data_IF_925502931619
#
_entry.id   IF_925502931619
#
_cell.length_a   1.000
_cell.length_b   1.000
_cell.length_c   1.000
_cell.angle_alpha   90.00
_cell.angle_beta   90.00
_cell.angle_gamma   90.00
#
_symmetry.space_group_name_H-M   'P 1'
#
loop_
_entity.id
_entity.type
_entity.pdbx_description
1 polymer ?
#
# COMPACT_ATOMS: atom_id res chain seq x y z
N UNK A 1 11.11 -8.64 -12.72
CA UNK A 1 10.29 -9.33 -14.06
C UNK A 1 9.08 -8.96 -12.84
N UNK A 2 8.25 -8.71 -13.65
CA UNK A 2 6.57 -8.48 -12.88
C UNK A 2 6.15 -9.79 -12.49
N UNK A 3 6.00 -9.77 -11.08
CA UNK A 3 5.60 -11.26 -10.44
C UNK A 3 4.18 -12.01 -11.05
N UNK A 4 3.88 -13.27 -10.99
CA UNK A 4 3.07 -13.83 -11.87
C UNK A 4 1.46 -13.70 -11.83
N UNK A 5 1.40 -12.43 -10.76
CA UNK A 5 -0.09 -12.07 -10.29
C UNK A 5 -0.88 -10.90 -10.79
N UNK A 6 -0.13 -10.27 -12.22
CA UNK A 6 -0.70 -9.25 -12.95
C UNK A 6 -1.81 -9.79 -13.48
N UNK A 7 -3.08 -9.53 -12.94
CA UNK A 7 -3.98 -9.22 -13.73
C UNK A 7 -4.64 -7.87 -13.77
N UNK A 8 -4.76 -7.58 -15.64
CA UNK A 8 -5.12 -6.43 -15.99
C UNK A 8 -6.27 -5.84 -15.22
N UNK A 9 -5.60 -4.55 -14.88
CA UNK A 9 -7.38 -3.60 -14.46
C UNK A 9 -8.16 -3.29 -15.13
N UNK A 10 -8.56 -4.01 -16.02
CA UNK A 10 -9.82 -3.19 -17.31
C UNK A 10 -10.88 -4.69 -17.11
N UNK A 11 -11.73 -5.06 -16.39
CA UNK A 11 -12.72 -6.92 -16.30
C UNK A 11 -12.14 -7.43 -15.24
N UNK A 12 -11.37 -7.97 -15.18
CA UNK A 12 -10.86 -8.88 -14.57
C UNK A 12 -11.67 -9.32 -13.19
N UNK A 13 -12.40 -8.66 -12.40
CA UNK A 13 -12.42 -9.41 -10.94
C UNK A 13 -13.79 -10.64 -11.09
N UNK A 14 -14.41 -9.60 -12.01
CA UNK A 14 -15.55 -10.88 -12.40
C UNK A 14 -15.30 -12.20 -13.29
N UNK A 15 -14.65 -11.54 -14.04
CA UNK A 15 -13.60 -13.02 -14.50
C UNK A 15 -13.32 -13.77 -13.77
N UNK A 16 -12.12 -13.39 -12.97
CA UNK A 16 -12.21 -14.48 -11.86
C UNK A 16 -13.18 -15.27 -10.57
N UNK A 17 -13.84 -14.81 -10.05
CA UNK A 17 -15.05 -15.38 -9.67
C UNK A 17 -15.72 -16.34 -10.40
N UNK A 18 -16.19 -15.87 -11.87
CA UNK A 18 -16.92 -16.59 -12.83
C UNK A 18 -15.97 -18.00 -13.18
N UNK A 19 -14.48 -17.96 -13.26
CA UNK A 19 -13.89 -18.70 -13.68
C UNK A 19 -13.38 -19.82 -12.58
N UNK A 20 -13.77 -18.82 -10.97
CA UNK A 20 -13.38 -19.99 -9.73
C UNK A 20 -14.54 -20.87 -9.70
N UNK A 21 -15.81 -20.51 -10.35
CA UNK A 21 -17.53 -20.59 -9.96
C UNK A 21 -17.33 -21.79 -10.72
N UNK A 22 -16.81 -21.88 -11.95
CA UNK A 22 -16.64 -23.03 -13.09
C UNK A 22 -15.81 -24.06 -13.13
N UNK A 23 -14.78 -23.43 -12.61
CA UNK A 23 -13.78 -24.51 -11.79
C UNK A 23 -14.21 -25.44 -10.74
N UNK A 24 -14.81 -24.92 -9.82
CA UNK A 24 -14.91 -25.49 -7.99
C UNK A 24 -15.94 -25.37 -7.96
N UNK A 25 -17.22 -24.97 -8.55
CA UNK A 25 -18.62 -25.09 -8.02
C UNK A 25 -18.69 -24.52 -6.67
N UNK A 26 -17.81 -22.38 -6.47
CA UNK A 26 -17.79 -22.21 -5.24
C UNK A 26 -17.83 -20.84 -5.36
N UNK A 27 -18.56 -20.14 -5.36
CA UNK A 27 -18.82 -18.40 -5.02
C UNK A 27 -18.12 -17.75 -3.70
N UNK A 28 -17.84 -16.60 -4.22
CA UNK A 28 -17.37 -15.29 -3.69
C UNK A 28 -18.27 -15.37 -2.11
N UNK A 29 -18.03 -14.96 -1.64
CA UNK A 29 -17.95 -14.91 0.19
C UNK A 29 -18.72 -13.36 0.09
N UNK A 30 -17.87 -12.83 -0.70
CA UNK A 30 -17.62 -11.33 -0.30
C UNK A 30 -19.06 -10.43 -0.79
N UNK A 31 -19.53 -9.49 -0.18
CA UNK A 31 -20.53 -8.62 -0.75
C UNK A 31 -20.68 -8.04 -1.61
N UNK A 32 -21.59 -7.75 -2.45
CA UNK A 32 -21.51 -7.27 -3.98
C UNK A 32 -21.18 -5.58 -3.73
N UNK A 33 -21.46 -5.05 -2.25
CA UNK A 33 -20.90 -3.68 -1.86
C UNK A 33 -19.28 -3.72 -1.39
N UNK A 34 -19.33 -4.62 -0.83
CA UNK A 34 -17.58 -5.00 -0.59
C UNK A 34 -17.07 -5.02 -2.32
N UNK A 35 -17.44 -5.83 -2.90
CA UNK A 35 -16.66 -5.92 -4.66
C UNK A 35 -16.59 -4.33 -5.17
N UNK A 36 -17.44 -3.75 -4.82
CA UNK A 36 -17.39 -2.47 -5.72
C UNK A 36 -17.16 -1.49 -4.96
N UNK A 37 -16.94 -1.52 -3.43
CA UNK A 37 -15.63 -0.82 -3.05
C UNK A 37 -14.03 -1.22 -3.28
N UNK A 38 -13.36 -2.57 -3.01
CA UNK A 38 -12.38 -2.85 -3.35
C UNK A 38 -12.04 -2.51 -4.67
N UNK A 39 -12.54 -2.38 -5.85
CA UNK A 39 -12.71 -1.90 -7.29
C UNK A 39 -12.41 -0.27 -6.89
N UNK A 40 -13.14 0.32 -6.44
CA UNK A 40 -13.18 1.75 -6.04
C UNK A 40 -11.51 2.46 -5.54
N UNK A 41 -11.37 1.68 -4.50
CA UNK A 41 -9.94 2.07 -4.02
C UNK A 41 -8.95 1.65 -4.94
N UNK A 42 -8.65 0.55 -5.84
CA UNK A 42 -7.95 0.22 -6.42
C UNK A 42 -8.16 1.58 -7.80
N UNK A 43 -8.68 2.02 -8.00
CA UNK A 43 -8.97 2.62 -8.91
C UNK A 43 -8.49 3.84 -8.72
N UNK A 44 -9.33 4.96 -7.41
CA UNK A 44 -8.34 5.90 -6.74
C UNK A 44 -6.84 5.52 -6.72
N UNK A 45 -6.15 4.59 -5.99
CA UNK A 45 -4.94 4.74 -6.16
C UNK A 45 -4.62 5.01 -7.24
N UNK A 46 -4.59 3.77 -8.34
CA UNK A 46 -3.93 4.24 -9.58
C UNK A 46 -4.50 5.23 -10.29
N UNK A 47 -5.19 5.83 -9.80
CA UNK A 47 -5.87 7.33 -10.76
C UNK A 47 -6.33 7.43 -11.88
N UNK A 48 -7.60 6.36 -11.88
CA UNK A 48 -8.66 5.71 -13.04
C UNK A 48 -9.69 6.91 -13.16
N UNK A 49 -9.42 7.49 -13.91
CA UNK A 49 -10.57 8.69 -13.99
C UNK A 49 -12.06 8.04 -13.94
N UNK A 50 -13.37 8.35 -13.08
CA UNK A 50 -14.39 8.18 -13.31
C UNK A 50 -15.17 8.03 -15.28
N UNK A 51 -16.23 7.70 -15.15
CA UNK A 51 -16.95 8.08 -16.29
C UNK A 51 -17.74 9.50 -16.48
N UNK A 52 -16.68 10.42 -17.61
CA UNK A 52 -16.81 11.43 -17.58
C UNK A 52 -15.93 12.52 -17.09
N UNK A 53 -14.97 12.27 -16.19
CA UNK A 53 -14.05 12.64 -15.92
C UNK A 53 -12.87 12.56 -16.65
N UNK A 54 -12.14 13.63 -16.58
CA UNK A 54 -10.63 13.57 -17.29
C UNK A 54 -9.86 13.60 -16.23
N UNK A 55 -9.77 14.36 -14.73
CA UNK A 55 -8.35 13.75 -14.24
C UNK A 55 -8.99 13.10 -13.04
N UNK A 56 -7.97 12.65 -12.30
CA UNK A 56 -8.01 11.58 -11.02
C UNK A 56 -6.73 11.99 -10.33
N UNK A 57 -6.78 12.92 -9.65
CA UNK A 57 -5.74 13.06 -8.76
C UNK A 57 -5.35 11.48 -7.60
N UNK A 58 -4.07 11.68 -7.97
CA UNK A 58 -2.78 9.94 -7.10
C UNK A 58 -2.59 10.37 -5.67
N UNK A 59 -3.99 11.08 -4.90
CA UNK A 59 -3.92 11.65 -3.61
C UNK A 59 -3.96 9.93 -3.04
N UNK A 60 -4.36 8.95 -2.97
CA UNK A 60 -4.71 7.58 -2.60
C UNK A 60 -3.46 7.05 -2.29
N UNK A 61 -2.70 6.82 -3.68
CA UNK A 61 -1.22 6.49 -3.59
C UNK A 61 -0.23 7.51 -2.65
N UNK A 62 -0.31 8.48 -2.98
CA UNK A 62 0.59 9.59 -1.64
C UNK A 62 0.03 8.98 -0.36
N UNK A 63 -1.40 9.08 0.23
CA UNK A 63 -1.56 8.53 1.79
C UNK A 63 -0.75 6.84 1.84
N UNK A 64 -0.69 5.96 0.91
CA UNK A 64 -0.24 4.38 0.96
C UNK A 64 1.19 4.76 1.22
N UNK A 65 1.90 5.67 0.42
CA UNK A 65 3.19 6.11 -0.44
C UNK A 65 3.82 6.13 1.05
N UNK A 66 3.08 7.33 2.06
CA UNK A 66 3.33 8.22 3.18
C UNK A 66 3.40 7.11 4.79
N UNK A 67 2.40 6.53 4.66
CA UNK A 67 1.87 5.57 5.66
C UNK A 67 3.13 4.21 5.94
N UNK A 68 3.10 4.04 4.67
CA UNK A 68 4.32 2.82 4.48
C UNK A 68 5.82 2.94 4.60
N UNK A 69 6.10 4.46 4.14
CA UNK A 69 7.58 4.72 4.83
C UNK A 69 7.37 4.61 6.18
N UNK A 70 6.56 5.50 6.50
CA UNK A 70 6.67 5.59 8.15
C UNK A 70 6.68 4.40 8.93
N UNK A 71 5.86 3.91 8.96
CA UNK A 71 5.68 2.41 9.20
C UNK A 71 6.96 1.34 9.13
N UNK A 72 7.82 1.33 8.08
CA UNK A 72 9.01 0.70 8.05
C UNK A 72 10.52 1.09 7.96
N UNK A 73 10.26 2.96 8.57
CA UNK A 73 11.60 3.87 8.37
C UNK A 73 12.46 3.24 9.74
N UNK A 74 12.00 2.85 10.85
CA UNK A 74 13.33 1.49 11.65
C UNK A 74 13.24 0.28 11.43
N UNK A 75 12.28 -0.09 10.92
CA UNK A 75 11.69 -1.77 10.96
C UNK A 75 12.91 -2.45 10.77
N UNK A 76 13.47 -2.96 11.90
CA UNK A 76 14.50 -4.65 11.92
C UNK A 76 14.18 -6.14 12.08
N UNK A 77 14.97 -6.84 11.69
CA UNK A 77 14.18 -7.85 12.41
C UNK A 77 15.58 -8.91 12.64
N UNK A 78 15.12 -9.53 14.26
CA UNK A 78 16.24 -10.45 14.57
C UNK A 78 16.24 -11.82 14.95
N UNK A 79 16.61 -12.44 14.34
CA UNK A 79 16.53 -14.12 14.75
C UNK A 79 17.81 -14.38 15.85
N UNK A 80 17.46 -15.02 16.52
CA UNK A 80 18.36 -15.89 17.55
C UNK A 80 19.79 -16.35 16.86
N UNK A 81 20.97 -16.10 17.34
CA UNK A 81 21.95 -16.34 16.86
C UNK A 81 21.87 -17.97 16.38
N UNK A 82 21.63 -19.06 16.66
CA UNK A 82 21.72 -20.19 16.61
C UNK A 82 20.70 -21.06 15.18
N UNK A 83 19.31 -19.64 14.93
CA UNK A 83 18.95 -19.68 13.90
C UNK A 83 19.36 -20.19 12.43
N UNK A 84 18.81 -21.26 11.88
CA UNK A 84 19.06 -22.44 10.52
C UNK A 84 19.03 -20.90 9.17
N UNK A 85 20.19 -21.58 8.68
CA UNK A 85 19.91 -20.62 7.71
C UNK A 85 19.07 -20.71 6.42
N UNK A 86 18.51 -21.70 6.48
CA UNK A 86 16.83 -21.75 5.74
C UNK A 86 16.06 -20.60 6.23
N UNK A 87 15.87 -20.73 7.92
CA UNK A 87 15.30 -19.53 8.11
C UNK A 87 15.20 -18.33 8.17
N UNK A 88 16.87 -17.85 8.27
CA UNK A 88 17.47 -16.66 8.24
C UNK A 88 17.16 -16.36 6.43
N UNK A 89 17.21 -16.82 5.33
CA UNK A 89 16.51 -16.54 3.74
C UNK A 89 14.89 -16.58 3.72
N UNK A 90 14.33 -17.63 4.89
CA UNK A 90 12.66 -16.66 4.88
C UNK A 90 12.60 -16.10 5.08
N UNK A 91 13.23 -15.52 6.43
CA UNK A 91 12.88 -13.98 6.67
C UNK A 91 13.19 -12.86 6.32
N UNK A 92 14.37 -13.23 5.71
CA UNK A 92 14.90 -12.00 4.45
C UNK A 92 13.94 -11.61 3.40
N UNK A 93 13.47 -13.25 2.68
CA UNK A 93 12.73 -12.57 1.90
C UNK A 93 11.09 -12.24 2.44
N UNK A 94 10.77 -13.10 3.33
CA UNK A 94 9.17 -12.10 3.87
C UNK A 94 9.59 -10.09 4.26
N UNK A 95 11.22 -9.80 4.45
CA UNK A 95 11.21 -8.80 4.57
C UNK A 95 11.41 -7.93 3.64
N UNK A 96 12.29 -8.46 2.23
CA UNK A 96 12.03 -8.23 0.99
C UNK A 96 10.75 -7.99 0.28
N UNK A 97 9.68 -8.53 0.53
CA UNK A 97 8.12 -8.50 0.56
C UNK A 97 7.41 -7.43 1.66
N UNK A 98 7.84 -6.86 2.71
CA UNK A 98 7.22 -6.13 3.47
C UNK A 98 6.64 -5.37 2.80
N UNK A 99 7.30 -3.68 2.50
CA UNK A 99 6.47 -3.08 1.67
C UNK A 99 5.89 -3.02 0.87
N UNK A 100 5.60 -4.28 -0.36
CA UNK A 100 4.98 -4.27 -1.28
C UNK A 100 3.47 -4.79 -0.54
N UNK A 101 3.64 -5.73 0.61
CA UNK A 101 2.46 -6.24 1.35
C UNK A 101 1.59 -5.75 2.00
N UNK A 102 2.45 -4.38 2.76
CA UNK A 102 1.90 -3.08 3.19
C UNK A 102 0.85 -2.78 2.21
N UNK A 103 1.69 -1.96 1.17
CA UNK A 103 0.81 -1.44 0.01
C UNK A 103 -0.56 -1.97 0.07
N UNK A 104 -0.33 -3.23 -0.51
CA UNK A 104 -1.54 -4.16 -0.94
C UNK A 104 -2.92 -3.98 0.16
N UNK A 105 -2.40 -4.06 1.50
CA UNK A 105 -3.28 -4.51 2.51
C UNK A 105 -3.96 -2.71 2.45
N UNK A 106 -2.95 -1.50 2.59
CA UNK A 106 -3.13 -0.56 2.70
C UNK A 106 -4.25 -0.05 1.72
N UNK A 107 -4.38 -0.45 0.63
CA UNK A 107 -4.81 -0.19 -1.40
C UNK A 107 -6.09 -1.03 -0.92
N UNK A 108 -6.19 -2.29 -0.85
CA UNK A 108 -7.12 -3.65 -0.43
C UNK A 108 -7.76 -3.90 0.85
N UNK A 109 -7.43 -3.47 1.65
CA UNK A 109 -7.93 -3.77 2.90
C UNK A 109 -7.15 -5.05 3.48
N UNK A 110 -6.47 -5.75 2.57
CA UNK A 110 -6.27 -6.89 3.00
C UNK A 110 -5.25 -7.58 1.84
N UNK A 111 -3.76 -8.59 2.49
CA UNK A 111 -2.79 -8.92 1.38
C UNK A 111 -2.77 -10.02 2.12
N UNK A 112 -2.50 -11.03 1.06
CA UNK A 112 -2.15 -12.76 1.28
C UNK A 112 -0.40 -12.62 1.05
N UNK A 113 0.06 -13.09 1.86
CA UNK A 113 1.26 -13.77 1.92
C UNK A 113 1.38 -15.26 1.16
N UNK A 114 1.91 -15.70 -0.17
CA UNK A 114 1.79 -16.71 -0.49
C UNK A 114 3.44 -17.70 -0.13
N UNK A 115 3.93 -18.58 1.07
CA UNK A 115 4.93 -19.25 0.61
C UNK A 115 5.13 -20.06 -0.31
N UNK A 116 6.35 -19.93 -1.06
CA UNK A 116 6.95 -20.70 -2.53
C UNK A 116 8.05 -21.01 -2.14
N UNK A 117 7.89 -22.02 -1.51
CA UNK A 117 9.58 -23.18 -2.19
C UNK A 117 10.62 -22.73 -2.92
N UNK A 118 11.68 -22.05 -2.39
CA UNK A 118 13.16 -21.83 -3.32
C UNK A 118 13.92 -22.22 -2.62
N UNK A 119 14.69 -23.00 -3.20
CA UNK A 119 16.73 -23.01 -2.63
C UNK A 119 16.99 -23.65 -1.38
N UNK A 120 15.73 -24.81 -0.86
CA UNK A 120 15.68 -24.59 0.47
C UNK A 120 14.81 -24.15 1.46
N UNK A 121 14.69 -23.01 1.19
CA UNK A 121 13.73 -21.80 1.91
C UNK A 121 12.50 -21.24 1.35
N UNK A 122 11.72 -20.51 2.09
CA UNK A 122 10.41 -20.56 1.62
C UNK A 122 10.85 -18.56 0.73
N UNK A 123 10.32 -18.52 -0.03
CA UNK A 123 10.00 -17.35 -0.29
C UNK A 123 8.92 -16.55 -0.20
N UNK A 124 8.21 -15.17 0.01
CA UNK A 124 6.76 -14.47 -0.01
C UNK A 124 6.31 -14.04 -1.25
N UNK A 125 5.08 -14.19 -1.93
CA UNK A 125 4.62 -13.40 -2.96
C UNK A 125 3.20 -13.08 -2.20
N UNK A 126 3.32 -11.47 -2.38
CA UNK A 126 2.56 -10.54 -1.88
C UNK A 126 1.22 -10.69 -3.19
N UNK A 127 -0.14 -10.97 -2.31
CA UNK A 127 -0.74 -11.05 -3.79
C UNK A 127 -2.40 -10.23 -2.78
N UNK A 128 -2.26 -9.10 -3.71
CA UNK A 128 -3.43 -8.01 -3.86
C UNK A 128 -4.96 -8.91 -3.44
N UNK A 129 -5.94 -8.12 -2.96
CA UNK A 129 -7.12 -7.95 -2.50
C UNK A 129 -7.71 -8.48 -3.90
N UNK A 130 -7.52 -7.70 -4.93
CA UNK A 130 -8.05 -8.00 -6.87
C UNK A 130 -7.93 -8.74 -7.29
N UNK A 131 -7.31 -9.99 -6.75
CA UNK A 131 -6.46 -11.14 -6.93
C UNK A 131 -6.30 -12.71 -6.94
N UNK A 132 -7.56 -12.44 -5.40
CA UNK A 132 -7.87 -13.41 -4.99
C UNK A 132 -9.37 -13.51 -4.17
N UNK A 133 -10.36 -14.63 -4.79
CA UNK A 133 -11.75 -14.39 -3.84
C UNK A 133 -11.82 -15.50 -2.87
N UNK A 134 -12.21 -14.53 -1.89
CA UNK A 134 -12.62 -15.17 -0.24
C UNK A 134 -13.82 -16.35 -0.89
N UNK A 135 -13.69 -17.39 -0.79
CA UNK A 135 -14.58 -18.63 -0.94
C UNK A 135 -15.14 -19.13 0.31
N UNK A 136 -15.19 -18.62 1.78
CA UNK A 136 -15.43 -19.62 2.81
C UNK A 136 -14.70 -18.30 3.74
N UNK A 137 -15.39 -17.25 4.91
CA UNK A 137 -14.78 -17.11 5.62
C UNK A 137 -15.50 -17.72 7.51
N UNK A 138 -15.02 -17.99 8.81
CA UNK A 138 -15.57 -18.22 10.05
C UNK A 138 -16.65 -16.84 10.33
N UNK A 139 -16.87 -16.90 11.64
CA UNK A 139 -17.28 -15.89 12.08
C UNK A 139 -16.59 -14.56 12.64
N UNK A 140 -14.90 -15.18 12.97
CA UNK A 140 -14.12 -13.82 13.12
C UNK A 140 -13.78 -13.14 12.20
N UNK A 141 -14.38 -13.73 10.69
CA UNK A 141 -13.50 -13.20 9.32
C UNK A 141 -12.70 -13.45 8.64
N UNK A 142 -11.74 -14.88 9.27
CA UNK A 142 -10.42 -15.56 9.22
C UNK A 142 -10.90 -16.07 7.70
N UNK A 143 -10.17 -16.67 6.77
CA UNK A 143 -10.08 -17.10 5.79
C UNK A 143 -10.21 -18.72 5.79
N UNK A 144 -11.36 -19.65 5.71
CA UNK A 144 -11.42 -20.62 5.44
C UNK A 144 -11.27 -21.55 4.21
N UNK A 145 -11.70 -20.56 3.48
CA UNK A 145 -11.04 -21.36 1.83
C UNK A 145 -10.96 -19.76 0.76
N UNK A 146 -10.12 -20.13 0.15
CA UNK A 146 -9.68 -18.81 -0.93
C UNK A 146 -9.24 -19.07 -2.39
N UNK A 147 -9.63 -19.07 -3.34
CA UNK A 147 -9.81 -19.41 -4.81
C UNK A 147 -8.60 -17.88 -5.18
N UNK A 148 -7.61 -18.38 -5.86
CA UNK A 148 -6.40 -17.66 -6.43
C UNK A 148 -6.28 -18.00 -8.21
N UNK A 149 -5.86 -16.71 -9.05
CA UNK A 149 -5.63 -17.58 -10.48
C UNK A 149 -4.22 -16.88 -11.00
N UNK A 150 -3.13 -17.70 -11.54
CA UNK A 150 -2.11 -16.81 -12.13
C UNK A 150 -2.03 -16.93 -13.28
N UNK A 151 -2.01 -16.27 -14.57
CA UNK A 151 -1.62 -16.31 -15.80
C UNK A 151 -0.42 -16.51 -16.63
N UNK A 152 -0.29 -17.61 -16.97
CA UNK A 152 0.61 -17.95 -17.95
C UNK A 152 0.46 -17.63 -19.80
N UNK A 153 1.62 -17.42 -20.10
CA UNK A 153 1.83 -17.08 -21.52
C UNK A 153 2.95 -17.75 -21.85
N UNK A 154 2.62 -19.09 -23.39
CA UNK A 154 3.41 -19.96 -23.38
C UNK A 154 3.23 -20.45 -25.10
N UNK A 155 3.90 -19.85 -25.98
CA UNK A 155 3.76 -20.28 -27.47
C UNK A 155 2.52 -19.31 -27.97
N UNK A 156 2.13 -17.89 -27.43
CA UNK A 156 1.56 -17.33 -27.80
C UNK A 156 -0.20 -17.92 -27.97
N UNK A 157 -0.23 -18.95 -26.89
CA UNK A 157 -1.73 -19.31 -25.77
C UNK A 157 -1.07 -18.85 -24.52
N UNK A 158 -2.68 -18.60 -24.06
CA UNK A 158 -2.81 -17.96 -22.80
C UNK A 158 -3.67 -19.29 -21.56
N UNK A 159 -3.27 -19.08 -20.70
CA UNK A 159 -3.71 -19.92 -19.58
C UNK A 159 -4.15 -19.29 -18.27
N UNK A 160 -4.92 -20.12 -17.63
CA UNK A 160 -5.46 -19.53 -16.06
C UNK A 160 -4.92 -21.06 -15.22
N UNK A 161 -4.12 -20.93 -14.30
CA UNK A 161 -3.90 -21.66 -13.43
C UNK A 161 -4.98 -21.14 -11.96
N UNK A 162 -5.60 -21.64 -12.03
CA UNK A 162 -7.07 -21.68 -10.78
C UNK A 162 -5.91 -22.61 -9.81
N UNK A 163 -6.50 -21.83 -8.56
CA UNK A 163 -5.87 -22.82 -6.87
C UNK A 163 -7.07 -22.60 -6.32
N UNK A 164 -7.72 -23.17 -5.61
CA UNK A 164 -8.63 -23.45 -4.57
C UNK A 164 -7.50 -24.17 -3.47
N UNK A 165 -7.80 -23.48 -2.07
CA UNK A 165 -7.16 -23.59 -0.91
C UNK A 165 -7.94 -23.50 0.13
N UNK A 166 -8.21 -24.95 0.98
CA UNK A 166 -9.32 -24.97 1.82
C UNK A 166 -8.78 -25.70 3.57
N UNK A 167 -9.22 -24.86 4.70
CA UNK A 167 -8.53 -25.41 5.92
C UNK A 167 -10.12 -26.10 5.92
N UNK A 168 -9.25 -27.44 6.88
CA UNK A 168 -10.17 -28.69 7.04
C UNK A 168 -9.84 -28.90 8.03
N UNK A 169 -10.46 -30.57 9.37
CA UNK A 169 -10.06 -30.40 10.14
C UNK A 169 -8.58 -31.99 10.27
N UNK A 170 -8.31 -32.03 8.93
CA UNK A 170 -7.18 -32.48 8.81
C UNK A 170 -6.25 -31.90 8.13
N UNK A 171 -6.30 -30.24 8.27
CA UNK A 171 -4.87 -29.76 7.50
C UNK A 171 -5.56 -29.04 6.44
N UNK A 172 -4.35 -28.04 5.57
CA UNK A 172 -4.67 -27.26 4.21
C UNK A 172 -5.01 -28.41 3.13
N UNK A 173 -6.23 -28.45 2.29
CA UNK A 173 -6.29 -28.91 0.75
C UNK A 173 -5.88 -27.97 0.11
N UNK A 174 -5.35 -28.28 -0.72
CA UNK A 174 -5.31 -27.32 -2.27
C UNK A 174 -5.16 -28.06 -3.40
N UNK A 175 -6.32 -27.65 -4.32
CA UNK A 175 -6.67 -28.23 -5.62
C UNK A 175 -6.29 -26.79 -6.44
N UNK A 176 -5.72 -27.65 -7.87
CA UNK A 176 -4.82 -26.85 -9.02
C UNK A 176 -5.72 -27.40 -10.22
N UNK A 177 -6.04 -26.62 -11.17
CA UNK A 177 -6.61 -26.80 -12.46
C UNK A 177 -6.06 -25.78 -13.17
N UNK A 178 -5.37 -26.05 -14.53
CA UNK A 178 -5.16 -25.61 -15.43
C UNK A 178 -6.28 -25.53 -16.37
N UNK A 179 -6.82 -24.53 -17.11
CA UNK A 179 -7.24 -23.87 -18.18
C UNK A 179 -6.64 -23.07 -19.24
N UNK A 180 -7.24 -23.45 -20.42
CA UNK A 180 -7.21 -22.21 -22.39
C UNK A 180 -7.22 -21.45 -21.63
N UNK A 181 -7.14 -19.91 -21.96
CA UNK A 181 -8.03 -18.71 -22.23
C UNK A 181 -8.15 -18.41 -23.74
N UNK A 182 -9.23 -18.30 -23.83
CA UNK A 182 -10.22 -17.90 -25.17
C UNK A 182 -10.32 -16.68 -25.22
N UNK A 183 -8.74 -15.38 -25.01
CA UNK A 183 -9.78 -14.31 -24.92
C UNK A 183 -9.68 -13.56 -23.44
N UNK A 184 -10.71 -13.90 -23.22
CA UNK A 184 -11.31 -13.44 -21.44
C UNK A 184 -12.15 -14.29 -21.05
N UNK A 185 -12.15 -15.67 -21.57
CA UNK A 185 -13.31 -16.59 -20.94
C UNK A 185 -12.87 -17.71 -20.88
N UNK A 186 -12.88 -18.92 -19.74
CA UNK A 186 -11.88 -19.97 -19.14
C UNK A 186 -12.34 -20.94 -20.64
N UNK A 187 -11.41 -21.45 -21.01
CA UNK A 187 -11.63 -22.24 -21.92
C UNK A 187 -11.77 -24.15 -21.47
N UNK A 188 -11.40 -24.94 -21.67
CA UNK A 188 -11.17 -26.41 -21.58
C UNK A 188 -10.01 -26.65 -20.34
N UNK A 189 -10.48 -27.46 -19.47
CA UNK A 189 -9.62 -28.04 -18.59
C UNK A 189 -8.58 -29.14 -19.21
N UNK A 190 -6.89 -28.26 -18.92
CA UNK A 190 -5.45 -28.90 -19.44
C UNK A 190 -5.42 -29.86 -18.41
N UNK A 191 -4.38 -30.58 -18.78
CA UNK A 191 -3.28 -31.20 -17.84
C UNK A 191 -2.41 -30.25 -17.56
N UNK A 192 -1.51 -30.42 -16.04
CA UNK A 192 -0.35 -29.24 -15.37
C UNK A 192 0.54 -29.70 -15.89
N UNK A 193 0.91 -30.71 -16.69
CA UNK A 193 2.22 -31.06 -17.20
C UNK A 193 2.35 -30.28 -18.73
N UNK A 194 0.91 -29.96 -19.06
CA UNK A 194 0.70 -28.54 -20.48
C UNK A 194 2.08 -27.52 -20.13
N UNK A 195 1.81 -27.20 -19.10
CA UNK A 195 3.18 -26.25 -18.74
C UNK A 195 4.31 -26.61 -18.23
N UNK A 196 5.47 -26.82 -18.63
CA UNK A 196 6.58 -26.85 -18.01
C UNK A 196 6.56 -26.19 -16.62
N UNK A 197 6.28 -25.34 -15.83
CA UNK A 197 6.33 -24.27 -14.65
C UNK A 197 5.38 -25.25 -13.72
N UNK A 198 4.42 -25.53 -14.56
CA UNK A 198 3.05 -26.54 -13.60
C UNK A 198 3.12 -28.11 -13.37
N UNK A 199 4.29 -28.80 -14.34
CA UNK A 199 4.67 -29.78 -14.63
C UNK A 199 4.91 -30.82 -13.47
N UNK A 200 5.55 -30.22 -12.46
CA UNK A 200 5.74 -30.96 -10.91
C UNK A 200 4.35 -30.44 -9.96
N UNK A 201 3.01 -29.74 -10.17
CA UNK A 201 2.29 -29.34 -9.72
C UNK A 201 1.29 -30.85 -9.64
N UNK A 202 0.63 -31.16 -8.44
CA UNK A 202 -0.52 -32.34 -8.46
C UNK A 202 -1.86 -31.31 -8.37
N UNK A 203 -3.11 -32.56 -8.95
CA UNK A 203 -3.96 -31.47 -8.89
C UNK A 203 -4.93 -31.30 -7.59
N UNK A 204 -5.01 -32.35 -6.88
CA UNK A 204 -5.20 -32.06 -5.51
C UNK A 204 -3.69 -32.65 -4.25
N UNK A 205 -3.60 -31.52 -3.88
CA UNK A 205 -2.58 -31.82 -2.13
C UNK A 205 -3.00 -31.80 -1.18
N UNK A 206 -2.63 -32.73 0.20
CA UNK A 206 -3.10 -32.73 1.35
C UNK A 206 -1.82 -32.28 1.96
N UNK A 207 -2.04 -31.73 2.93
CA UNK A 207 -0.99 -30.79 3.91
C UNK A 207 -1.14 -30.64 5.32
N UNK A 208 -1.07 -32.02 5.98
CA UNK A 208 -1.81 -32.42 7.48
C UNK A 208 -0.78 -31.62 8.18
N UNK A 209 -1.24 -31.35 9.53
CA UNK A 209 -0.96 -30.37 10.38
C UNK A 209 -0.12 -28.48 10.00
N UNK A 210 -0.87 -28.33 8.83
CA UNK A 210 -0.73 -27.30 8.20
C UNK A 210 -1.89 -25.76 8.62
N UNK A 211 -2.36 -25.13 9.72
CA UNK A 211 -2.87 -24.68 9.73
C UNK A 211 -3.88 -23.56 9.13
N UNK A 212 -5.10 -23.36 9.08
CA UNK A 212 -5.49 -22.26 8.01
C UNK A 212 -5.67 -22.70 6.54
N UNK A 213 -5.16 -21.37 5.75
CA UNK A 213 -5.38 -21.89 4.54
C UNK A 213 -3.95 -21.78 4.08
N UNK A 214 -2.54 -21.60 4.80
CA UNK A 214 -2.20 -21.71 4.84
C UNK A 214 -1.08 -20.72 3.58
N UNK A 215 -1.81 -19.43 3.97
CA UNK A 215 -0.90 -17.84 3.45
C UNK A 215 -1.00 -17.69 4.70
N UNK A 216 -0.34 -16.40 4.92
CA UNK A 216 0.08 -15.35 6.20
C UNK A 216 -0.90 -14.60 5.66
N UNK A 217 -1.57 -13.54 6.44
CA UNK A 217 -2.94 -12.89 6.38
C UNK A 217 -2.59 -11.46 6.90
N UNK A 218 -2.04 -10.17 5.78
CA UNK A 218 -2.15 -8.98 6.48
C UNK A 218 -3.19 -8.23 6.47
N UNK A 219 -3.96 -7.97 7.27
CA UNK A 219 -5.05 -6.94 7.53
C UNK A 219 -4.68 -5.33 7.94
N UNK A 220 -5.52 -4.35 7.17
CA UNK A 220 -5.33 -2.85 7.55
C UNK A 220 -6.39 -2.83 9.39
N UNK A 221 -6.07 -2.44 10.34
CA UNK A 221 -6.89 -2.42 11.40
C UNK A 221 -8.02 -1.59 11.34
N UNK A 222 -8.84 -1.17 10.68
CA UNK A 222 -10.28 -0.72 10.37
C UNK A 222 -11.21 -1.31 10.43
N UNK A 223 -12.43 -1.55 11.32
CA UNK A 223 -13.55 -1.69 11.08
C UNK A 223 -14.24 -1.33 9.50
N UNK A 224 -14.57 -2.36 9.44
CA UNK A 224 -15.63 -2.02 8.22
C UNK A 224 -16.41 -1.23 8.05
N UNK A 225 -16.46 0.12 7.17
CA UNK A 225 -17.25 1.25 7.18
C UNK A 225 -18.10 1.05 5.70
N UNK A 226 -18.41 0.35 4.84
CA UNK A 226 -18.46 -0.19 3.57
C UNK A 226 -20.18 -1.01 3.96
N UNK A 227 -20.12 -2.18 4.51
CA UNK A 227 -21.25 -3.58 4.90
C UNK A 227 -21.30 -4.07 6.40
N UNK A 228 -20.14 -3.37 7.11
CA UNK A 228 -20.28 -3.74 8.39
C UNK A 228 -19.95 -5.29 8.82
N UNK A 229 -19.43 -5.73 7.35
CA UNK A 229 -19.08 -7.44 7.66
C UNK A 229 -17.91 -7.49 8.25
N UNK A 230 -17.14 -8.82 8.38
CA UNK A 230 -15.88 -9.10 8.44
C UNK A 230 -14.65 -8.87 7.66
N UNK A 231 -15.22 -8.19 6.37
CA UNK A 231 -13.59 -7.81 5.89
C UNK A 231 -13.20 -6.57 6.00
N UNK A 232 -11.70 -6.75 5.62
CA UNK A 232 -10.88 -5.65 5.96
C UNK A 232 -11.26 -4.75 4.81
N UNK A 233 -10.62 -3.27 4.94
CA UNK A 233 -11.11 -2.38 4.57
C UNK A 233 -10.20 -1.22 4.03
N UNK A 234 -9.95 -0.90 3.12
CA UNK A 234 -8.80 0.13 2.52
C UNK A 234 -8.46 1.61 3.69
N UNK A 235 -7.25 1.84 3.86
CA UNK A 235 -6.82 2.21 4.95
C UNK A 235 -7.31 3.64 4.54
N UNK A 236 -7.46 4.25 3.68
CA UNK A 236 -8.58 5.50 3.10
C UNK A 236 -9.71 5.11 2.60
N UNK A 237 -10.80 3.71 2.77
CA UNK A 237 -11.99 3.59 2.58
C UNK A 237 -12.58 4.69 3.38
N UNK A 238 -12.55 5.39 4.54
CA UNK A 238 -13.38 6.44 5.45
C UNK A 238 -13.14 7.71 4.52
N UNK A 239 -12.55 8.00 4.27
CA UNK A 239 -12.46 9.46 2.82
C UNK A 239 -12.40 9.10 1.55
N UNK A 240 -13.00 7.89 1.10
CA UNK A 240 -12.79 7.91 -0.18
C UNK A 240 -14.12 8.90 -1.27
N UNK A 241 -15.35 9.32 -0.77
CA UNK A 241 -16.20 10.33 -0.79
C UNK A 241 -15.04 11.66 -0.98
N UNK A 242 -14.96 12.03 0.21
CA UNK A 242 -13.63 13.16 -0.11
C UNK A 242 -12.51 13.26 -0.92
N UNK A 243 -12.06 12.02 -1.41
CA UNK A 243 -10.80 11.94 -2.30
C UNK A 243 -11.66 11.71 -4.02
N UNK A 244 -13.07 11.65 -4.05
CA UNK A 244 -13.68 12.07 -5.43
C UNK A 244 -14.30 13.27 -5.54
N UNK A 245 -14.36 14.15 -4.17
CA UNK A 245 -14.53 15.57 -4.15
C UNK A 245 -13.28 16.23 -4.99
N UNK A 246 -12.26 16.20 -4.28
CA UNK A 246 -10.85 16.04 -4.71
C UNK A 246 -10.75 16.20 -6.11
N UNK A 247 -11.11 15.22 -6.71
CA UNK A 247 -11.13 14.78 -7.94
C UNK A 247 -12.11 15.80 -8.72
N UNK A 248 -13.04 16.08 -8.60
CA UNK A 248 -14.03 16.86 -9.31
C UNK A 248 -13.72 18.26 -8.64
N UNK A 249 -12.74 18.59 -8.13
CA UNK A 249 -12.09 20.04 -7.59
C UNK A 249 -11.15 20.43 -8.68
N UNK A 250 -10.15 19.35 -8.62
CA UNK A 250 -9.15 19.72 -10.00
C UNK A 250 -9.79 19.77 -11.43
N UNK A 251 -10.99 18.98 -11.43
CA UNK A 251 -11.39 18.82 -12.98
C UNK A 251 -12.37 20.14 -12.99
N UNK A 252 -12.80 20.71 -11.86
CA UNK A 252 -13.44 22.21 -12.13
C UNK A 252 -12.53 23.61 -12.38
N UNK A 253 -11.35 23.47 -11.71
CA UNK A 253 -9.91 24.38 -11.66
C UNK A 253 -9.70 24.27 -13.18
N UNK A 254 -9.21 23.12 -13.33
CA UNK A 254 -8.89 22.64 -15.06
C UNK A 254 -9.92 23.41 -15.71
N UNK A 255 -10.70 23.21 -15.38
CA UNK A 255 -12.11 23.41 -16.57
C UNK A 255 -12.27 25.69 -16.80
N UNK A 256 -12.28 26.09 -15.36
CA UNK A 256 -12.01 27.51 -14.95
C UNK A 256 -11.20 28.32 -15.60
N UNK A 257 -9.75 27.80 -15.79
CA UNK A 257 -8.41 27.57 -16.45
C UNK A 257 -8.96 27.88 -18.06
N UNK A 258 -9.20 26.68 -18.55
CA UNK A 258 -9.39 26.14 -20.01
C UNK A 258 -10.67 27.55 -20.39
N UNK A 259 -11.78 27.79 -19.51
CA UNK A 259 -12.52 29.18 -19.95
C UNK A 259 -12.32 30.09 -19.66
N UNK A 260 -11.27 30.41 -18.99
CA UNK A 260 -10.69 31.90 -18.62
C UNK A 260 -10.04 32.20 -19.35
N UNK A 261 -9.80 31.46 -20.60
CA UNK A 261 -8.67 31.69 -21.73
C UNK A 261 -10.08 33.27 -22.13
N UNK A 262 -8.65 34.55 -22.29
CA UNK A 262 -9.22 35.61 -23.28
C UNK A 262 -9.84 35.43 -24.42
N UNK A 263 -11.00 35.72 -24.93
CA UNK A 263 -11.57 36.01 -25.81
C UNK A 263 -11.74 37.35 -26.42
N UNK A 264 -11.71 37.06 -28.01
CA UNK A 264 -12.18 38.05 -28.52
C UNK A 264 -13.14 38.13 -29.70
N UNK A 265 -13.74 38.51 -29.29
CA UNK A 265 -15.45 38.65 -30.18
C UNK A 265 -15.21 40.22 -30.91
N UNK A 266 -15.35 39.48 -32.33
CA UNK A 266 -15.33 40.44 -33.42
C UNK A 266 -16.36 40.20 -34.48
N UNK A 267 -16.90 41.73 -35.31
CA UNK A 267 -17.35 41.15 -35.94
C UNK A 267 -16.97 40.17 -37.13
N UNK A 268 -19.10 39.45 -37.97
CA UNK A 268 -18.10 38.42 -38.51
C UNK A 268 -17.36 38.75 -39.88
N UNK A 269 -18.18 40.30 -40.07
CA UNK A 269 -17.42 41.49 -41.60
C UNK A 269 -15.83 41.64 -41.25
N UNK A 270 -15.31 41.52 -39.92
CA UNK A 270 -13.93 41.64 -39.86
C UNK A 270 -13.23 40.31 -39.87
N UNK A 271 -13.78 39.28 -40.13
CA UNK A 271 -13.11 38.01 -40.24
C UNK A 271 -12.47 37.57 -41.49
N UNK A 272 -11.54 37.21 -42.02
CA UNK A 272 -11.24 36.71 -43.50
C UNK A 272 -11.52 34.86 -43.50
N UNK A 273 -12.12 34.46 -44.31
CA UNK A 273 -11.71 33.25 -44.92
C UNK A 273 -10.44 32.85 -45.04
N UNK A 274 -10.09 31.59 -44.00
CA UNK A 274 -8.78 30.70 -44.76
C UNK A 274 -8.66 30.02 -45.82
N UNK A 275 -7.89 29.42 -46.25
CA UNK A 275 -7.61 28.76 -46.69
C UNK A 275 -8.59 27.41 -47.19
N UNK A 276 -9.12 26.86 -46.00
CA UNK A 276 -10.08 26.07 -45.50
C UNK A 276 -11.49 26.38 -45.51
N UNK A 277 -12.27 27.70 -45.33
CA UNK A 277 -13.10 28.25 -45.70
C UNK A 277 -13.54 28.91 -43.83
N UNK A 278 -12.46 28.66 -42.86
CA UNK A 278 -12.92 29.18 -41.69
C UNK A 278 -12.63 30.43 -41.74
N UNK A 279 -13.23 31.57 -40.40
CA UNK A 279 -13.65 32.90 -40.53
C UNK A 279 -12.14 33.03 -39.24
N UNK A 280 -11.23 33.62 -39.61
CA UNK A 280 -10.46 33.92 -38.40
C UNK A 280 -10.09 35.81 -38.79
N UNK A 281 -9.17 36.03 -37.33
CA UNK A 281 -8.91 37.05 -37.25
C UNK A 281 -7.50 37.38 -37.96
N UNK A 282 -6.98 38.65 -38.46
CA UNK A 282 -5.92 38.87 -39.22
C UNK A 282 -5.01 39.35 -38.33
N UNK A 283 -4.24 39.05 -38.08
CA UNK A 283 -2.65 39.57 -37.33
C UNK A 283 -2.81 40.92 -37.49
N UNK A 284 -2.81 41.48 -38.59
CA UNK A 284 -3.06 43.35 -38.33
C UNK A 284 -3.56 43.62 -37.81
N UNK A 285 -4.95 43.08 -37.45
CA UNK A 285 -5.87 43.75 -37.14
C UNK A 285 -5.88 44.23 -35.34
N UNK A 286 -5.04 44.11 -35.03
CA UNK A 286 -4.48 44.60 -33.24
C UNK A 286 -3.62 45.78 -33.61
N UNK A 287 -3.43 46.71 -34.30
CA UNK A 287 -3.02 47.83 -35.02
C UNK A 287 -3.47 48.67 -34.72
N UNK A 288 -3.66 49.30 -34.16
CA UNK A 288 -3.74 50.64 -33.65
C UNK A 288 -5.24 51.39 -34.30
N UNK A 289 -6.60 50.76 -33.48
CA UNK A 289 -7.94 51.82 -34.22
C UNK A 289 -7.86 52.92 -33.82
N UNK A 290 -7.84 54.13 -34.44
CA UNK A 290 -8.33 55.04 -33.64
C UNK A 290 -9.40 55.98 -33.07
N UNK A 291 -10.28 54.97 -33.22
CA UNK A 291 -11.64 55.53 -33.09
C UNK A 291 -12.27 54.33 -31.93
N UNK A 292 -13.47 55.15 -31.29
CA UNK A 292 -14.52 54.61 -29.92
C UNK A 292 -14.23 53.26 -29.94
N UNK A 293 -13.85 52.05 -29.21
CA UNK A 293 -13.98 50.97 -29.20
C UNK A 293 -15.39 50.48 -29.02
N UNK A 294 -16.43 51.08 -28.65
CA UNK A 294 -17.85 50.68 -29.06
C UNK A 294 -18.39 50.58 -30.11
N UNK A 295 -17.79 51.28 -31.09
CA UNK A 295 -18.20 51.23 -32.80
C UNK A 295 -17.10 50.19 -33.96
N UNK A 296 -16.03 49.54 -33.33
CA UNK A 296 -15.29 48.56 -33.68
C UNK A 296 -15.77 47.36 -33.80
N UNK A 297 -17.05 46.82 -33.16
CA UNK A 297 -17.69 45.71 -33.14
C UNK A 297 -16.55 44.80 -32.57
N UNK A 298 -15.55 45.09 -31.90
CA UNK A 298 -14.39 44.17 -31.20
C UNK A 298 -14.75 43.61 -30.00
N UNK A 299 -15.03 43.34 -29.19
CA UNK A 299 -15.01 43.04 -27.84
C UNK A 299 -14.10 42.16 -27.15
N UNK A 300 -12.81 42.82 -25.99
CA UNK A 300 -12.22 41.33 -25.48
C UNK A 300 -12.69 41.24 -24.36
N UNK A 301 -13.37 39.70 -24.04
CA UNK A 301 -13.77 39.61 -23.00
C UNK A 301 -12.51 38.45 -22.11
N UNK A 302 -12.09 39.29 -21.10
CA UNK A 302 -10.84 38.56 -20.23
C UNK A 302 -11.61 38.67 -18.81
N UNK A 303 -12.24 37.46 -18.36
CA UNK A 303 -12.19 37.22 -17.20
C UNK A 303 -11.61 36.94 -15.64
N UNK A 304 -11.86 37.29 -14.94
CA UNK A 304 -10.99 37.21 -13.60
C UNK A 304 -11.39 35.43 -13.02
N UNK A 305 -10.34 35.17 -13.19
CA UNK A 305 -10.51 33.48 -12.39
C UNK A 305 -10.76 33.38 -11.43
N UNK A 306 -11.38 32.40 -10.55
CA UNK A 306 -11.98 31.90 -9.57
C UNK A 306 -10.98 31.27 -8.60
N UNK A 307 -9.79 30.92 -9.30
CA UNK A 307 -8.88 30.12 -8.83
C UNK A 307 -8.29 29.79 -7.23
N UNK A 308 -8.54 31.30 -6.43
CA UNK A 308 -8.06 31.50 -4.71
C UNK A 308 -9.15 30.44 -4.62
N UNK A 309 -10.72 30.18 -4.93
CA UNK A 309 -11.66 29.57 -3.81
C UNK A 309 -11.43 28.40 -4.58
N UNK A 310 -10.88 27.78 -5.39
CA UNK A 310 -10.97 25.81 -6.24
C UNK A 310 -9.60 25.69 -5.19
N UNK A 311 -8.70 26.81 -5.17
CA UNK A 311 -7.68 26.29 -3.90
C UNK A 311 -8.13 26.20 -2.65
N UNK A 312 -8.37 27.23 -2.08
CA UNK A 312 -8.95 26.83 -0.58
C UNK A 312 -10.15 25.44 -0.67
N UNK A 313 -10.71 25.59 -1.44
CA UNK A 313 -11.83 24.34 -1.35
C UNK A 313 -10.57 23.19 -1.16
N UNK A 314 -9.44 22.90 -2.10
CA UNK A 314 -9.11 21.81 -2.62
C UNK A 314 -7.77 21.47 -1.03
N UNK A 315 -7.60 22.73 -0.17
CA UNK A 315 -7.09 22.45 1.24
C UNK A 315 -7.85 22.33 2.19
N UNK A 316 -9.13 22.56 1.80
CA UNK A 316 -10.20 22.19 3.07
C UNK A 316 -10.37 20.72 2.85
N UNK A 317 -10.87 19.77 1.41
CA UNK A 317 -10.77 18.60 1.56
C UNK A 317 -9.60 17.59 1.85
N UNK A 318 -8.11 18.27 1.68
CA UNK A 318 -7.04 17.34 2.10
C UNK A 318 -6.95 17.60 3.27
N UNK A 319 -7.01 18.49 4.38
CA UNK A 319 -7.41 18.60 5.49
C UNK A 319 -8.41 17.82 6.32
N UNK A 320 -9.55 17.51 5.46
CA UNK A 320 -10.57 16.46 5.58
C UNK A 320 -10.24 15.10 5.64
N UNK A 321 -9.32 14.79 4.56
CA UNK A 321 -8.56 13.73 4.27
C UNK A 321 -7.85 13.47 5.45
N UNK A 322 -6.94 14.22 5.97
CA UNK A 322 -5.90 14.06 7.04
C UNK A 322 -6.78 13.40 8.24
N UNK A 323 -7.72 14.38 8.92
CA UNK A 323 -8.60 14.06 10.04
C UNK A 323 -9.51 12.91 9.87
N UNK A 324 -9.74 12.22 9.09
CA UNK A 324 -10.74 11.43 8.97
C UNK A 324 -9.69 9.65 8.61
N UNK A 325 -8.07 10.18 8.69
CA UNK A 325 -7.53 9.15 8.70
C UNK A 325 -6.39 9.26 9.08
N UNK A 326 -6.55 9.80 10.50
CA UNK A 326 -5.51 10.07 11.66
C UNK A 326 -4.24 10.21 10.99
N UNK A 327 -3.91 11.50 10.06
CA UNK A 327 -2.90 11.43 9.55
C UNK A 327 -2.58 13.35 10.12
N UNK A 328 -1.66 13.09 10.58
CA UNK A 328 -0.51 14.52 10.69
C UNK A 328 -1.05 15.82 9.59
N UNK A 329 -1.50 17.01 10.38
CA UNK A 329 -1.33 18.01 9.78
C UNK A 329 -0.30 18.36 8.83
N UNK A 330 -0.95 18.91 7.49
CA UNK A 330 0.64 18.81 6.57
C UNK A 330 1.16 17.78 6.18
N UNK A 331 0.68 16.57 6.16
CA UNK A 331 0.87 15.45 5.00
C UNK A 331 0.88 15.51 3.86
N UNK A 332 -1.02 16.22 3.83
CA UNK A 332 -1.39 15.83 2.24
C UNK A 332 -1.79 17.68 2.44
N UNK A 333 -2.05 18.71 3.05
CA UNK A 333 -2.38 19.70 2.85
C UNK A 333 -1.23 20.51 3.11
N UNK A 334 -1.62 21.99 2.74
CA UNK A 334 -0.33 23.17 3.14
C UNK A 334 -0.37 23.12 4.81
N UNK A 335 0.76 23.45 5.24
CA UNK A 335 0.70 23.95 6.59
C UNK A 335 1.00 25.58 6.51
N UNK A 336 -0.16 26.14 7.63
CA UNK A 336 -0.34 27.42 7.63
C UNK A 336 0.79 27.96 8.51
N UNK A 337 1.26 28.62 8.03
CA UNK A 337 2.44 29.13 8.94
C UNK A 337 2.27 29.53 10.36
N UNK A 338 2.13 29.43 11.31
CA UNK A 338 1.64 29.56 13.07
C UNK A 338 1.97 31.30 12.83
N UNK A 339 1.46 32.22 13.77
CA UNK A 339 1.72 33.39 13.92
C UNK A 339 2.51 33.85 15.04
N UNK A 340 2.15 32.23 15.37
CA UNK A 340 3.25 32.20 16.54
C UNK A 340 4.13 30.49 17.08
N UNK A 341 5.19 30.47 17.93
CA UNK A 341 6.10 28.76 17.25
C UNK A 341 5.20 28.67 18.30
N UNK A 342 4.66 27.26 17.52
CA UNK A 342 3.88 26.01 19.11
C UNK A 342 4.90 25.80 19.83
N UNK A 343 4.24 25.19 21.02
CA UNK A 343 5.25 24.40 21.90
C UNK A 343 5.40 22.98 21.28
N UNK A 344 6.32 22.63 22.59
CA UNK A 344 6.64 21.03 22.01
C UNK A 344 5.57 19.89 22.36
N UNK A 345 4.57 20.63 23.01
CA UNK A 345 3.64 20.06 23.68
C UNK A 345 2.75 19.78 22.69
N UNK A 346 2.01 21.16 22.01
CA UNK A 346 1.09 21.20 20.96
C UNK A 346 1.36 20.71 20.36
N UNK A 347 2.24 20.30 19.41
CA UNK A 347 3.02 19.63 18.68
C UNK A 347 2.64 17.84 18.62
N UNK A 348 3.56 17.23 19.93
CA UNK A 348 3.38 15.97 20.49
C UNK A 348 1.59 16.03 20.54
N UNK A 349 0.81 16.37 20.91
CA UNK A 349 -0.18 16.61 21.19
C UNK A 349 -1.49 16.16 19.53
N UNK A 350 -0.73 17.05 19.06
CA UNK A 350 -1.71 16.63 17.31
C UNK A 350 -0.84 15.81 16.51
N UNK A 351 0.59 15.08 17.09
CA UNK A 351 0.65 13.84 16.53
C UNK A 351 0.08 12.33 17.08
N UNK A 352 -0.63 12.30 18.22
CA UNK A 352 -0.99 11.46 18.84
C UNK A 352 -1.64 10.28 18.12
N UNK A 353 -2.62 10.84 17.35
CA UNK A 353 -3.67 10.01 16.37
C UNK A 353 -2.62 9.57 15.65
N UNK A 354 -2.23 10.06 14.91
CA UNK A 354 -0.92 9.30 13.81
C UNK A 354 -0.05 8.49 14.39
N UNK A 355 0.33 8.50 15.50
CA UNK A 355 1.22 7.51 16.15
C UNK A 355 0.69 6.59 16.48
N UNK A 356 -0.76 6.62 16.86
CA UNK A 356 -1.50 5.30 17.22
C UNK A 356 -1.71 5.04 16.16
N UNK A 357 -2.15 5.17 14.67
CA UNK A 357 -2.72 4.94 12.94
C UNK A 357 -1.12 4.20 12.52
N UNK A 358 0.43 4.55 13.15
CA UNK A 358 1.48 3.70 12.97
C UNK A 358 1.37 2.65 13.59
N UNK A 359 1.23 2.39 14.86
CA UNK A 359 1.37 1.77 15.94
C UNK A 359 0.57 0.24 15.44
N UNK A 360 -0.58 0.73 15.16
CA UNK A 360 -1.81 -0.18 14.77
C UNK A 360 -1.45 -1.02 13.30
N UNK A 361 -0.97 -0.54 12.38
CA UNK A 361 -0.25 -0.70 11.35
C UNK A 361 0.92 -1.42 11.67
N UNK A 362 1.70 -0.95 12.18
CA UNK A 362 3.32 -2.50 12.76
C UNK A 362 2.40 -3.57 13.89
N UNK A 363 1.94 -3.28 14.37
CA UNK A 363 1.37 -4.51 14.78
C UNK A 363 0.73 -5.63 14.18
N UNK A 364 0.08 -4.80 12.92
CA UNK A 364 -0.81 -5.92 11.97
C UNK A 364 0.39 -6.42 10.60
N UNK A 365 1.34 -5.87 10.90
CA UNK A 365 2.48 -6.44 10.26
C UNK A 365 3.59 -7.54 11.15
N UNK A 366 3.25 -7.39 12.62
CA UNK A 366 3.66 -8.46 13.92
C UNK A 366 3.32 -9.73 13.57
N UNK A 367 1.83 -9.47 13.56
CA UNK A 367 1.48 -10.49 13.43
C UNK A 367 0.91 -11.61 11.58
N UNK A 368 1.08 -10.86 11.26
CA UNK A 368 1.52 -11.14 9.24
C UNK A 368 3.03 -12.12 10.11
N UNK A 369 4.11 -11.29 10.32
CA UNK A 369 5.27 -12.17 10.09
C UNK A 369 5.06 -13.35 11.38
N UNK A 370 4.47 -13.16 12.39
CA UNK A 370 4.20 -14.56 13.19
C UNK A 370 3.38 -15.47 12.61
N UNK A 371 2.32 -15.41 11.57
CA UNK A 371 1.07 -16.24 10.87
C UNK A 371 2.49 -16.78 9.88
N UNK A 372 3.50 -16.13 8.95
CA UNK A 372 4.21 -16.73 8.08
C UNK A 372 5.44 -17.35 8.74
N UNK A 373 6.04 -16.93 9.67
CA UNK A 373 6.90 -17.86 10.68
C UNK A 373 6.43 -19.09 11.17
N UNK A 374 5.35 -19.27 11.60
CA UNK A 374 4.62 -20.14 12.08
C UNK A 374 4.24 -21.31 10.30
N UNK A 375 4.06 -20.87 9.23
CA UNK A 375 4.17 -20.80 8.35
C UNK A 375 4.81 -21.83 7.55
N UNK A 376 6.40 -21.34 7.80
CA UNK A 376 7.68 -21.93 7.59
C UNK A 376 8.23 -23.16 8.67
N UNK A 377 7.60 -23.14 9.63
CA UNK A 377 8.03 -24.25 10.61
C UNK A 377 6.89 -25.51 9.88
N UNK A 378 5.82 -25.41 9.35
CA UNK A 378 4.66 -26.62 8.98
C UNK A 378 5.09 -27.09 7.87
N UNK A 379 5.39 -25.78 7.09
CA UNK A 379 5.38 -26.57 5.51
C UNK A 379 7.05 -27.11 5.16
N UNK A 380 7.89 -26.46 6.26
CA UNK A 380 9.04 -27.28 6.23
C UNK A 380 9.25 -28.76 6.81
N UNK A 381 8.35 -28.73 7.76
CA UNK A 381 8.59 -30.01 8.19
C UNK A 381 7.71 -30.98 6.77
N UNK A 382 6.28 -30.57 6.16
CA UNK A 382 5.89 -31.29 4.80
C UNK A 382 7.03 -31.41 3.99
N UNK A 383 7.31 -30.50 3.66
CA UNK A 383 8.47 -30.32 2.65
C UNK A 383 9.64 -31.12 2.56
N UNK A 384 9.64 -31.55 4.00
CA UNK A 384 11.40 -32.02 4.45
C UNK A 384 12.37 -30.90 4.17
N UNK A 385 12.12 -29.43 4.22
CA UNK A 385 12.92 -28.56 4.11
C UNK A 385 13.82 -28.60 5.26
N UNK A 386 15.46 -29.32 5.51
CA UNK A 386 16.14 -29.47 6.69
C UNK A 386 16.20 -27.91 7.29
N UNK A 387 16.47 -27.80 8.49
CA UNK A 387 16.90 -26.87 9.71
C UNK A 387 15.98 -25.98 9.39
N UNK A 388 14.30 -25.72 9.24
CA UNK A 388 13.23 -24.98 9.48
C UNK A 388 12.67 -25.52 10.82
N UNK A 389 12.86 -24.45 11.59
CA UNK A 389 12.90 -25.37 13.72
C UNK A 389 11.29 -24.98 13.52
N UNK A 390 10.59 -25.87 14.37
CA UNK A 390 9.52 -25.64 14.58
C UNK A 390 8.38 -24.23 15.28
N UNK A 391 9.60 -23.64 16.07
CA UNK A 391 9.15 -22.59 16.61
C UNK A 391 10.27 -21.38 17.39
N UNK A 392 10.56 -20.76 16.15
CA UNK A 392 11.78 -18.96 15.87
C UNK A 392 10.61 -18.60 15.72
N UNK A 393 10.28 -17.62 16.55
CA UNK A 393 9.55 -16.31 16.30
C UNK A 393 10.84 -15.33 16.26
N UNK A 394 11.06 -14.15 15.12
CA UNK A 394 11.89 -13.05 15.06
C UNK A 394 11.83 -12.40 16.10
N UNK A 395 12.83 -11.55 16.94
CA UNK A 395 12.49 -10.15 17.16
C UNK A 395 12.40 -9.45 16.57
N UNK A 396 11.41 -8.65 16.72
CA UNK A 396 10.91 -7.22 15.66
C UNK A 396 11.07 -5.92 16.51
N UNK A 397 12.11 -4.95 15.80
CA UNK A 397 12.06 -3.92 16.34
C UNK A 397 12.10 -3.00 15.33
N UNK A 398 10.89 -2.03 16.16
CA UNK A 398 10.51 -0.84 15.47
C UNK A 398 11.11 0.42 15.88
N UNK A 399 12.21 0.36 16.55
CA UNK A 399 13.25 1.50 16.64
C UNK A 399 12.16 2.66 17.84
N UNK A 400 12.56 4.00 17.90
CA UNK A 400 11.34 4.51 18.85
C UNK A 400 10.73 5.86 18.38
N UNK A 401 10.67 5.36 17.47
CA UNK A 401 9.74 6.51 16.05
C UNK A 401 9.99 8.00 16.10
N UNK A 402 11.30 7.99 16.31
CA UNK A 402 12.73 9.37 16.50
C UNK A 402 13.17 9.41 15.50
N UNK A 403 12.86 9.65 14.55
CA UNK A 403 14.06 9.37 13.21
C UNK A 403 14.76 10.69 12.89
N UNK A 404 14.48 11.47 14.11
CA UNK A 404 15.14 13.09 13.71
C UNK A 404 15.35 13.97 14.77
N UNK A 405 15.31 13.30 16.16
CA UNK A 405 16.15 13.97 17.11
C UNK A 405 17.04 13.22 18.29
N UNK A 406 17.82 12.78 17.36
CA UNK A 406 19.09 11.88 18.16
C UNK A 406 20.12 12.75 18.46
N UNK A 407 19.47 14.48 18.06
CA UNK A 407 20.42 15.46 19.06
C UNK A 407 19.49 15.86 20.40
N UNK A 408 18.36 15.70 20.16
CA UNK A 408 17.59 15.80 21.48
C UNK A 408 17.55 14.57 23.11
N UNK A 409 17.85 13.00 21.76
CA UNK A 409 18.01 12.03 22.63
C UNK A 409 19.11 12.12 23.82
N UNK A 410 20.45 12.44 22.40
CA UNK A 410 21.56 12.65 23.32
C UNK A 410 21.11 13.70 24.61
N UNK A 411 21.00 14.89 24.38
CA UNK A 411 20.74 15.52 25.59
C UNK A 411 20.20 15.31 26.61
N UNK A 412 19.04 14.65 25.87
CA UNK A 412 18.25 14.20 27.32
C UNK A 412 19.22 12.99 28.14
N UNK A 413 20.14 11.50 27.40
CA UNK A 413 20.84 10.92 27.94
C UNK A 413 22.22 11.90 28.75
N UNK A 414 22.73 12.47 28.18
CA UNK A 414 23.95 13.43 28.93
C UNK A 414 23.21 13.84 30.12
N UNK A 415 22.04 14.25 30.49
CA UNK A 415 21.63 14.79 31.05
C UNK A 415 21.22 13.58 32.59
N UNK A 416 20.71 12.63 32.26
CA UNK A 416 20.69 11.59 32.94
C UNK A 416 21.78 10.91 33.19
N UNK A 417 23.12 10.89 32.67
CA UNK A 417 24.22 10.61 33.18
C UNK A 417 24.98 11.39 34.00
N UNK A 418 24.45 12.77 33.81
CA UNK A 418 25.16 14.27 34.60
C UNK A 418 24.72 13.78 35.83
N UNK A 419 23.16 13.62 35.92
CA UNK A 419 22.45 13.23 36.90
C UNK A 419 23.10 11.85 38.01
N UNK A 420 23.91 11.47 37.25
CA UNK A 420 23.63 9.40 38.07
C UNK A 420 22.89 8.71 37.91
N UNK A 421 21.57 8.76 36.71
CA UNK A 421 20.75 7.79 36.68
C UNK A 421 20.81 7.09 35.83
N UNK A 422 22.03 7.37 34.70
CA UNK A 422 21.89 6.40 33.30
C UNK A 422 23.60 6.38 33.86
N UNK A 423 24.36 5.09 33.37
CA UNK A 423 25.61 4.80 33.11
C UNK A 423 26.23 5.53 31.64
N UNK A 424 27.22 6.09 31.99
CA UNK A 424 28.15 6.63 30.82
C UNK A 424 27.89 6.03 29.67
N UNK A 425 28.56 4.62 29.43
CA UNK A 425 28.91 3.22 28.47
C UNK A 425 27.31 2.98 27.71
N UNK A 426 26.46 3.34 28.42
CA UNK A 426 25.38 3.23 27.83
C UNK A 426 24.86 4.03 26.95
N UNK A 427 25.06 5.50 27.17
CA UNK A 427 24.62 6.82 26.68
C UNK A 427 25.31 6.43 25.25
N UNK A 428 26.71 6.12 25.49
CA UNK A 428 27.82 5.67 24.48
C UNK A 428 27.29 4.45 23.77
N UNK A 429 26.92 3.45 23.77
CA UNK A 429 26.31 2.37 22.98
C UNK A 429 25.46 2.97 22.24
N UNK A 430 24.22 3.66 22.64
CA UNK A 430 23.14 4.02 22.27
C UNK A 430 23.42 5.12 21.18
N UNK A 431 24.58 5.74 21.76
CA UNK A 431 25.00 7.14 20.52
C UNK A 431 25.56 6.31 19.32
N UNK A 432 26.48 5.31 19.21
CA UNK A 432 27.59 4.75 18.48
C UNK A 432 27.18 3.11 17.69
N UNK A 433 25.69 3.60 18.43
CA UNK A 433 25.17 1.86 17.82
C UNK A 433 26.19 0.63 17.93
N UNK A 434 26.25 0.16 19.27
CA UNK A 434 27.26 -0.48 19.87
C UNK A 434 26.32 -1.53 20.73
N UNK A 435 26.95 -2.65 20.54
CA UNK A 435 26.38 -4.09 21.57
C UNK A 435 26.53 -3.56 22.91
N UNK A 436 25.18 -3.46 23.74
CA UNK A 436 25.58 -3.50 25.23
C UNK A 436 24.72 -4.67 26.11
N UNK A 437 24.58 -5.98 25.78
CA UNK A 437 23.88 -6.64 26.19
C UNK A 437 24.63 -7.28 27.58
N UNK A 438 26.22 -7.19 27.49
CA UNK A 438 26.63 -8.09 28.58
C UNK A 438 27.77 -7.25 28.88
N UNK A 439 28.19 -6.84 30.54
CA UNK A 439 29.41 -6.26 31.15
C UNK A 439 30.76 -6.05 30.42
N UNK A 440 30.81 -7.47 29.38
CA UNK A 440 32.56 -7.35 28.79
C UNK A 440 32.14 -6.25 27.49
N UNK A 441 30.97 -5.98 27.04
CA UNK A 441 30.55 -5.27 26.02
C UNK A 441 30.79 -3.99 26.58
N UNK A 442 30.40 -3.81 27.93
CA UNK A 442 30.56 -2.34 28.64
C UNK A 442 31.80 -2.33 28.59
N UNK A 443 32.02 -2.77 29.47
CA UNK A 443 34.13 -2.85 29.63
C UNK A 443 34.45 -2.40 28.41
N UNK A 444 34.13 -3.02 26.85
CA UNK A 444 35.18 -2.66 25.72
C UNK A 444 34.66 -1.10 25.54
N UNK A 445 33.39 -0.60 25.58
CA UNK A 445 33.04 0.68 25.33
C UNK A 445 33.79 1.54 26.33
N UNK A 446 33.85 1.30 27.82
CA UNK A 446 34.21 2.12 28.66
C UNK A 446 35.77 1.99 28.08
N UNK A 447 36.67 0.96 27.81
CA UNK A 447 37.85 0.91 27.41
C UNK A 447 38.18 2.22 25.91
N UNK A 448 37.28 2.26 25.19
CA UNK A 448 37.63 2.38 23.57
C UNK A 448 37.13 3.79 24.12
N UNK A 449 36.43 4.28 24.87
CA UNK A 449 35.33 5.88 24.62
C UNK A 449 35.71 6.48 25.93
N UNK A 450 36.18 6.38 27.27
CA UNK A 450 36.38 6.87 28.42
C UNK A 450 37.84 6.80 28.79
N UNK A 451 37.98 7.94 28.81
CA UNK A 451 39.83 8.41 29.81
C UNK A 451 39.54 7.71 31.33
N UNK A 452 40.97 7.83 31.28
CA UNK A 452 41.69 6.90 32.47
C UNK A 452 39.84 7.64 33.64
N UNK A 453 39.91 9.21 33.65
CA UNK A 453 39.16 9.70 34.77
C UNK A 453 37.86 9.24 34.76
N UNK A 454 37.04 8.52 34.21
CA UNK A 454 36.07 7.68 34.39
C UNK A 454 35.99 6.33 34.40
N UNK A 455 36.87 5.59 35.03
CA UNK A 455 37.39 4.36 35.49
C UNK A 455 36.89 4.21 36.93
N UNK A 456 36.93 5.15 37.38
CA UNK A 456 36.75 5.35 38.81
C UNK A 456 35.58 5.77 39.94
N UNK A 457 33.95 5.77 38.88
CA UNK A 457 32.97 5.86 39.41
C UNK A 457 32.20 4.66 39.00
#
# INVERSE_FOLDING_TARGET
MPGPYRVAMKKGEDDLQSYLEQAFGKSDVTSVKMRAAVREWFDLYYGVPRAGEDTAPRVAALIVGKLCRTVFAEYETRLPPEAPDPLRRSLSALNAAAKTAMQYALVGGECLLKPVPRDGALDFAAIRRDCYVPLARDAHGSLLAVGTMERHSVDGRQYALLERRTAGADGLTIETRLFELNGQTLGRCVPLATLPACAELVPQLVLPGVQGVGLAVLKTPLMNCVDGSTDAVSIYAPAAGLLHALARCEEQLNAEFANGASRVFASEDLLRPDAQGRRALQDDLFVGLPDDPANVGVTVYSPTLREGSYLARKQDLLRGCESLLGLRRGILSEVETPAEPRTATEIAATSVDYDLTIRDLQSAWTDAVQQAMALCSALGAVYGLDGLPQTAAPAIDWGDGVLYDRARIWAEQRELVDAGLLRPELALAWYFDLPHETEAELAEIRRRFMGDAGRAQ
#
